data_IF_228542282122
#
_entry.id   IF_228542282122
#
_cell.length_a   1.000
_cell.length_b   1.000
_cell.length_c   1.000
_cell.angle_alpha   90.00
_cell.angle_beta   90.00
_cell.angle_gamma   90.00
#
_symmetry.space_group_name_H-M   'P 1'
#
loop_
_entity.id
_entity.type
_entity.pdbx_description
1 polymer ?
#
# COMPACT_ATOMS: atom_id res chain seq x y z
N UNK A 1 -9.73 -17.74 14.92
CA UNK A 1 -9.82 -17.50 13.50
C UNK A 1 -9.61 -16.34 13.48
N UNK A 2 -8.89 -15.27 12.59
CA UNK A 2 -7.92 -14.59 12.27
C UNK A 2 -9.82 -13.41 12.31
N UNK A 3 -9.83 -12.62 12.69
CA UNK A 3 -11.05 -11.25 12.52
C UNK A 3 -10.78 -9.91 12.16
N UNK A 4 -9.30 -9.72 12.71
CA UNK A 4 -8.78 -8.17 12.48
C UNK A 4 -8.26 -7.98 11.67
N UNK A 5 -7.68 -7.20 10.89
CA UNK A 5 -6.75 -6.09 10.09
C UNK A 5 -6.30 -4.79 10.63
N UNK A 6 -5.46 -4.89 10.43
CA UNK A 6 -4.35 -3.74 10.83
C UNK A 6 -3.57 -2.99 9.55
N UNK A 7 -4.35 -1.57 8.63
CA UNK A 7 -3.58 -1.46 7.75
C UNK A 7 -2.90 0.00 8.25
N UNK A 8 -2.08 -0.47 7.03
CA UNK A 8 -0.75 0.59 7.61
C UNK A 8 -0.83 2.03 6.60
N UNK A 9 -1.51 3.04 7.31
CA UNK A 9 -1.95 4.24 6.30
C UNK A 9 -1.28 5.58 6.70
N UNK A 10 -0.24 5.56 7.60
CA UNK A 10 0.38 6.71 7.81
C UNK A 10 1.54 7.16 6.48
N UNK A 11 1.23 6.74 5.81
CA UNK A 11 2.71 7.05 4.88
C UNK A 11 1.93 7.91 4.00
N UNK A 12 3.35 9.45 3.45
CA UNK A 12 3.04 10.54 2.78
C UNK A 12 4.10 9.73 1.43
N UNK A 13 2.95 10.33 0.21
CA UNK A 13 2.92 9.52 -1.27
C UNK A 13 3.97 10.40 -1.88
N UNK A 14 5.59 10.92 -1.19
CA UNK A 14 6.06 12.37 -1.43
C UNK A 14 6.83 12.36 -2.83
N UNK A 15 6.70 10.75 -3.31
CA UNK A 15 7.44 11.34 -4.98
C UNK A 15 6.17 11.59 -5.71
N UNK A 16 4.36 11.33 -5.48
CA UNK A 16 3.48 12.19 -6.35
C UNK A 16 3.42 13.16 -6.01
N UNK A 17 4.52 13.91 -5.32
CA UNK A 17 4.12 15.85 -5.22
C UNK A 17 4.02 16.04 -6.33
N UNK A 18 3.21 17.48 -6.89
CA UNK A 18 2.18 17.67 -5.60
C UNK A 18 0.94 17.26 -5.21
N UNK A 19 0.47 16.42 -6.42
CA UNK A 19 -0.52 15.10 -6.20
C UNK A 19 -1.16 14.98 -4.83
N UNK A 20 -0.05 14.39 -4.19
CA UNK A 20 -0.09 14.37 -2.62
C UNK A 20 0.20 14.99 -1.22
N UNK A 21 0.10 16.19 -1.99
CA UNK A 21 0.73 17.44 -1.19
C UNK A 21 -0.63 17.46 -0.29
N UNK A 22 -0.37 16.95 1.39
CA UNK A 22 -1.03 17.11 2.33
C UNK A 22 -2.47 16.10 2.76
N UNK A 23 -2.38 15.14 1.33
CA UNK A 23 -3.43 13.99 1.78
C UNK A 23 -2.53 12.70 1.81
N UNK A 24 -3.28 11.86 2.83
CA UNK A 24 -2.53 10.63 3.13
C UNK A 24 -2.48 9.88 1.64
N UNK A 25 -1.58 8.94 1.09
CA UNK A 25 -1.46 8.25 0.14
C UNK A 25 -2.75 7.18 0.09
N UNK A 26 -3.38 6.63 0.72
CA UNK A 26 -4.56 5.91 0.90
C UNK A 26 -5.41 6.68 0.52
N UNK A 27 -5.86 7.86 0.49
CA UNK A 27 -6.58 8.58 -0.05
C UNK A 27 -6.61 9.58 -1.06
N UNK A 28 -5.22 9.16 -2.35
CA UNK A 28 -5.58 9.47 -3.42
C UNK A 28 -6.51 8.77 -4.29
N UNK A 29 -7.16 9.10 -5.50
CA UNK A 29 -8.03 8.52 -6.32
C UNK A 29 -7.72 7.84 -7.26
N UNK A 30 -7.81 6.59 -7.76
CA UNK A 30 -7.36 5.58 -8.62
C UNK A 30 -9.14 5.53 -9.42
N UNK A 31 -8.60 5.82 -10.50
CA UNK A 31 -10.53 5.67 -11.40
C UNK A 31 -11.45 6.21 -10.74
N UNK A 32 -11.43 7.40 -10.15
CA UNK A 32 -12.37 7.94 -9.28
C UNK A 32 -13.04 7.01 -8.01
N UNK A 33 -11.92 5.98 -7.57
CA UNK A 33 -12.44 5.29 -6.40
C UNK A 33 -10.98 5.65 -5.07
N UNK A 34 -11.10 5.81 -4.09
CA UNK A 34 -10.19 5.60 -3.25
C UNK A 34 -9.33 4.50 -3.35
N UNK A 35 -7.71 4.79 -3.16
CA UNK A 35 -7.12 3.77 -2.87
C UNK A 35 -7.07 2.87 -1.67
N UNK A 36 -7.82 3.31 -0.50
CA UNK A 36 -8.32 2.63 0.32
C UNK A 36 -9.34 2.25 0.12
N UNK A 37 -10.57 2.43 -0.27
CA UNK A 37 -11.99 1.42 -0.93
C UNK A 37 -11.22 0.46 -2.03
N UNK A 38 -10.62 0.38 -3.13
CA UNK A 38 -10.03 -0.39 -3.37
C UNK A 38 -9.36 -1.38 -3.10
N UNK A 39 -9.00 -1.23 -1.97
CA UNK A 39 -7.72 -2.09 -1.04
C UNK A 39 -9.35 -3.14 -0.02
N UNK A 40 -10.21 -2.40 0.77
CA UNK A 40 -10.96 -2.83 1.43
C UNK A 40 -12.38 -3.87 0.56
N UNK A 41 -12.19 -2.99 -0.58
CA UNK A 41 -13.39 -3.89 -1.21
C UNK A 41 -13.01 -5.29 -1.99
N UNK A 42 -11.28 -5.30 -2.13
CA UNK A 42 -10.38 -6.45 -2.04
C UNK A 42 -10.75 -8.00 -0.75
N UNK A 43 -10.81 -7.16 0.00
CA UNK A 43 -11.04 -7.87 1.82
C UNK A 43 -12.27 -8.32 2.20
N UNK A 44 -13.00 -7.64 1.54
CA UNK A 44 -14.81 -7.66 1.89
C UNK A 44 -14.62 -9.24 1.86
N UNK A 45 -14.38 -9.96 0.97
CA UNK A 45 -14.79 -11.26 0.77
C UNK A 45 -14.19 -12.45 1.48
N UNK A 46 -13.66 -11.65 2.65
CA UNK A 46 -12.33 -12.35 3.92
C UNK A 46 -13.06 -12.81 5.26
N UNK A 47 -14.14 -12.43 5.32
CA UNK A 47 -14.76 -12.57 6.39
C UNK A 47 -14.49 -12.05 7.69
N UNK A 48 -13.39 -10.82 7.26
CA UNK A 48 -12.90 -9.83 8.61
C UNK A 48 -13.95 -9.30 9.17
N UNK A 49 -13.62 -8.94 10.08
CA UNK A 49 -14.66 -8.52 10.89
C UNK A 49 -14.04 -6.93 11.69
N UNK A 50 -12.98 -6.66 11.64
CA UNK A 50 -12.59 -5.41 12.43
C UNK A 50 -11.54 -4.91 11.20
N UNK A 51 -11.96 -3.83 10.78
CA UNK A 51 -10.94 -3.17 9.72
C UNK A 51 -10.50 -1.96 11.00
N UNK A 52 -9.02 -2.11 10.80
CA UNK A 52 -8.17 -0.85 11.73
C UNK A 52 -7.32 -0.16 11.04
N UNK A 53 -7.37 1.32 11.01
CA UNK A 53 -6.53 1.65 10.15
C UNK A 53 -5.56 2.46 10.83
N UNK A 54 -4.47 2.44 10.83
CA UNK A 54 -2.92 2.96 11.70
C UNK A 54 -2.75 4.41 11.09
N UNK A 55 -3.22 5.02 11.43
CA UNK A 55 -3.06 6.56 10.28
C UNK A 55 -1.58 7.45 11.43
N UNK A 56 -1.54 8.61 10.19
CA UNK A 56 -0.46 9.69 11.13
C UNK A 56 -1.75 10.39 11.70
N UNK A 57 -1.45 11.33 12.87
CA UNK A 57 -2.31 12.35 13.54
C UNK A 57 -2.11 14.09 12.73
N UNK A 58 -1.09 13.88 12.23
CA UNK A 58 -0.87 15.16 10.96
C UNK A 58 -2.21 15.05 10.08
N UNK A 59 -2.64 13.60 9.82
CA UNK A 59 -3.56 13.79 8.47
C UNK A 59 -5.03 13.04 9.09
N UNK A 60 -5.55 13.99 10.72
CA UNK A 60 -6.62 12.98 11.54
C UNK A 60 -7.39 13.59 10.75
N UNK A 61 -8.16 15.26 10.02
CA UNK A 61 -9.09 15.55 9.82
C UNK A 61 -9.73 13.94 8.29
N UNK A 62 -8.57 14.36 7.78
CA UNK A 62 -8.84 13.13 6.59
C UNK A 62 -9.49 12.19 7.22
N UNK A 63 -8.82 11.15 7.89
CA UNK A 63 -9.27 10.21 8.79
C UNK A 63 -10.54 10.11 9.16
N UNK A 64 -10.95 11.17 10.04
CA UNK A 64 -12.11 11.43 10.29
C UNK A 64 -13.06 11.45 9.30
N UNK A 65 -13.11 12.23 8.46
CA UNK A 65 -13.99 12.63 7.43
C UNK A 65 -14.00 11.17 6.70
N UNK A 66 -13.25 10.47 6.14
CA UNK A 66 -12.99 8.90 5.78
C UNK A 66 -13.68 7.89 6.43
N UNK A 67 -13.87 8.35 7.67
CA UNK A 67 -14.96 7.22 8.66
C UNK A 67 -16.19 7.72 8.54
N UNK A 68 -16.48 9.12 8.51
CA UNK A 68 -17.66 9.57 8.46
C UNK A 68 -18.40 9.72 7.36
N UNK A 69 -17.81 9.30 6.28
CA UNK A 69 -18.19 9.41 4.78
C UNK A 69 -18.63 7.98 3.81
N UNK A 70 -17.20 6.90 4.64
CA UNK A 70 -17.00 5.34 3.94
C UNK A 70 -18.12 4.62 4.43
N UNK A 71 -18.22 3.41 3.49
CA UNK A 71 -18.96 2.90 3.31
C UNK A 71 -18.89 1.18 3.97
N UNK A 72 -17.95 1.48 4.97
CA UNK A 72 -16.57 0.73 5.41
C UNK A 72 -16.61 0.59 6.70
N UNK A 73 -16.99 0.10 7.74
CA UNK A 73 -17.07 0.41 9.25
C UNK A 73 -15.82 0.13 9.60
N UNK A 74 -14.99 1.21 9.87
CA UNK A 74 -13.07 1.47 10.03
C UNK A 74 -13.07 2.07 11.70
N UNK A 75 -11.88 1.26 12.34
CA UNK A 75 -11.68 1.69 13.62
C UNK A 75 -10.46 2.91 13.75
N UNK A 76 -9.96 3.66 13.90
CA UNK A 76 -9.10 4.71 13.56
C UNK A 76 -8.14 4.58 14.81
N UNK A 77 -6.66 4.51 14.29
CA UNK A 77 -5.79 4.80 15.60
C UNK A 77 -5.18 5.48 14.86
N UNK A 78 -4.46 6.36 16.10
CA UNK A 78 -3.67 7.54 15.89
C UNK A 78 -2.20 7.53 16.00
N UNK A 79 -1.16 7.39 15.24
CA UNK A 79 0.54 7.88 15.63
C UNK A 79 0.36 9.69 15.95
N UNK A 80 0.86 9.71 17.21
CA UNK A 80 0.81 10.86 17.44
C UNK A 80 2.98 11.13 17.20
N UNK A 81 3.69 10.05 17.39
CA UNK A 81 5.02 10.48 16.26
C UNK A 81 5.21 9.29 15.18
N UNK A 82 6.56 9.35 14.64
CA UNK A 82 6.30 8.76 13.54
C UNK A 82 7.55 7.08 14.52
N UNK A 83 6.60 6.33 14.39
CA UNK A 83 6.86 5.08 15.14
C UNK A 83 7.72 3.95 14.06
N UNK A 84 7.79 4.57 12.86
CA UNK A 84 7.72 3.47 11.49
C UNK A 84 7.10 1.94 11.24
N UNK A 85 6.96 1.36 10.37
CA UNK A 85 5.98 0.69 10.12
C UNK A 85 5.46 -0.74 11.04
N UNK A 86 6.65 -1.26 12.25
CA UNK A 86 5.87 -2.00 13.57
C UNK A 86 5.93 -1.39 14.56
N UNK A 87 6.01 0.26 15.00
CA UNK A 87 5.97 0.28 16.33
C UNK A 87 4.83 0.71 16.91
N UNK A 88 3.81 0.75 16.40
CA UNK A 88 2.50 1.07 16.79
C UNK A 88 1.97 -0.26 17.52
N UNK A 89 2.21 -1.22 16.45
CA UNK A 89 2.24 -2.78 16.20
C UNK A 89 3.14 -3.27 17.78
N UNK A 90 4.00 -3.26 17.86
CA UNK A 90 4.96 -3.55 18.62
C UNK A 90 4.73 -3.00 20.65
N UNK A 91 4.56 -1.33 20.29
CA UNK A 91 4.05 -0.68 21.38
C UNK A 91 2.89 -1.49 22.18
N UNK A 92 1.93 -1.69 21.06
CA UNK A 92 0.48 -1.73 21.66
C UNK A 92 -0.05 -3.32 21.82
N UNK A 93 0.93 -3.91 21.35
CA UNK A 93 0.72 -5.72 20.99
C UNK A 93 -0.03 -6.17 21.86
N UNK A 94 0.00 -5.82 23.79
CA UNK A 94 -1.21 -6.76 24.61
C UNK A 94 -2.25 -6.40 23.75
N UNK A 95 -2.74 -5.16 23.25
CA UNK A 95 -4.26 -5.25 23.16
C UNK A 95 -4.67 -5.74 21.71
N UNK A 96 -3.75 -6.20 21.02
CA UNK A 96 -4.24 -7.25 19.71
C UNK A 96 -4.35 -8.57 20.34
N UNK A 97 -5.35 -8.67 18.92
CA UNK A 97 -5.78 -10.61 18.86
C UNK A 97 -4.41 -11.41 19.06
N UNK A 98 -4.91 -12.92 19.20
CA UNK A 98 -3.63 -13.70 18.93
C UNK A 98 -3.25 -13.77 17.89
N UNK A 99 -3.94 -13.80 16.84
CA UNK A 99 -3.43 -13.16 15.55
C UNK A 99 -4.35 -12.71 15.08
N UNK A 100 -3.78 -11.61 14.06
CA UNK A 100 -4.62 -10.70 13.40
C UNK A 100 -3.74 -10.84 11.91
N UNK A 101 -4.61 -10.05 11.07
CA UNK A 101 -2.90 -9.08 9.71
C UNK A 101 -2.83 -8.10 10.02
N UNK A 102 -2.21 -7.61 9.55
CA UNK A 102 -0.94 -6.69 8.72
C UNK A 102 -0.84 -6.23 7.48
N UNK A 103 -1.30 -5.25 6.76
CA UNK A 103 -1.15 -5.14 5.38
C UNK A 103 -0.49 -3.53 5.45
N UNK A 104 0.48 -3.55 4.24
CA UNK A 104 0.29 -2.44 3.83
C UNK A 104 -0.79 -1.21 3.05
N UNK A 105 -1.16 -0.35 3.62
CA UNK A 105 -2.24 0.51 2.94
C UNK A 105 -1.97 1.23 1.93
N UNK A 106 -1.00 0.97 0.79
CA UNK A 106 -0.68 1.71 0.04
C UNK A 106 -0.51 0.75 -1.54
N UNK A 107 -0.64 -0.57 -1.16
CA UNK A 107 -0.46 -1.66 -2.22
C UNK A 107 -2.01 -1.66 -2.88
N UNK A 108 -2.25 -2.15 -4.41
CA UNK A 108 -3.06 -2.98 -4.85
C UNK A 108 -2.51 -4.61 -5.19
N UNK A 109 -3.27 -5.26 -4.53
CA UNK A 109 -2.69 -6.44 -4.15
C UNK A 109 -4.25 -7.60 -4.73
N UNK A 110 -3.77 -8.22 -5.94
CA UNK A 110 -4.86 -8.99 -6.45
C UNK A 110 -3.96 -10.56 -5.65
N UNK A 111 -5.04 -11.29 -5.26
CA UNK A 111 -4.53 -12.51 -4.31
C UNK A 111 -5.82 -13.47 -3.84
N UNK A 112 -5.79 -14.56 -3.74
CA UNK A 112 -6.76 -15.38 -2.73
C UNK A 112 -7.03 -15.12 -1.40
N UNK A 113 -7.06 -14.15 -1.09
CA UNK A 113 -6.88 -13.85 0.22
C UNK A 113 -7.88 -15.07 1.27
N UNK A 114 -8.86 -15.62 0.90
CA UNK A 114 -9.58 -17.06 1.73
C UNK A 114 -8.61 -17.97 1.96
N UNK A 115 -7.82 -18.29 0.84
CA UNK A 115 -6.42 -18.98 0.98
C UNK A 115 -5.30 -18.59 1.76
N UNK A 116 -4.94 -17.90 1.76
CA UNK A 116 -4.04 -17.46 2.95
C UNK A 116 -4.74 -17.40 3.96
N UNK A 117 -5.83 -16.92 4.61
CA UNK A 117 -6.42 -16.74 6.13
C UNK A 117 -6.26 -18.40 6.27
N UNK A 118 -6.87 -19.13 5.28
CA UNK A 118 -7.22 -20.57 5.75
C UNK A 118 -5.80 -21.39 6.27
N UNK A 119 -4.20 -21.06 5.53
CA UNK A 119 -3.51 -21.03 6.15
C UNK A 119 -2.62 -20.52 7.18
N UNK A 120 -2.78 -19.39 7.52
CA UNK A 120 -2.56 -18.48 8.40
C UNK A 120 -2.98 -19.06 9.75
N UNK A 121 -4.26 -19.33 9.38
CA UNK A 121 -5.23 -19.60 10.89
C UNK A 121 -4.67 -21.13 11.37
N UNK A 122 -4.09 -22.22 10.63
CA UNK A 122 -3.55 -23.16 10.62
C UNK A 122 -1.75 -23.06 10.85
N UNK A 123 -1.48 -21.86 10.88
CA UNK A 123 0.26 -21.90 11.36
C UNK A 123 0.31 -21.70 12.82
N UNK A 124 1.25 -22.56 12.82
CA UNK A 124 1.68 -22.17 14.27
C UNK A 124 3.04 -21.05 14.42
N UNK A 125 3.22 -20.60 13.53
CA UNK A 125 4.28 -19.26 13.05
C UNK A 125 3.23 -17.79 12.82
N UNK A 126 3.99 -16.57 12.44
CA UNK A 126 3.65 -15.93 11.91
C UNK A 126 3.72 -15.95 10.68
N UNK A 127 3.32 -15.71 9.35
CA UNK A 127 3.44 -15.90 8.26
C UNK A 127 3.17 -14.68 7.18
N UNK A 128 3.78 -14.40 6.11
CA UNK A 128 4.47 -13.41 5.52
C UNK A 128 3.69 -14.14 4.48
N UNK A 129 2.77 -13.14 3.65
CA UNK A 129 2.63 -13.41 2.04
C UNK A 129 3.67 -12.85 1.12
N UNK A 130 4.05 -13.87 -0.19
CA UNK A 130 5.57 -13.53 -0.74
C UNK A 130 4.90 -13.94 -2.08
N UNK A 131 5.53 -13.07 -3.31
CA UNK A 131 5.38 -13.24 -4.63
C UNK A 131 7.06 -13.49 -5.04
N UNK A 132 7.04 -13.84 -6.03
CA UNK A 132 8.25 -14.01 -7.30
C UNK A 132 8.35 -13.18 -7.96
N UNK A 133 9.55 -12.19 -8.17
CA UNK A 133 9.63 -10.86 -9.04
C UNK A 133 11.00 -11.42 -9.43
N UNK A 134 10.98 -10.60 -11.45
CA UNK A 134 12.69 -10.58 -11.62
C UNK A 134 13.79 -10.07 -10.97
N UNK A 135 12.79 -8.97 -10.74
CA UNK A 135 13.86 -7.58 -10.20
C UNK A 135 13.71 -7.53 -9.02
N UNK A 136 13.87 -8.09 -7.36
CA UNK A 136 13.34 -8.12 -6.24
C UNK A 136 14.40 -6.86 -5.35
N UNK A 137 15.27 -6.29 -6.13
CA UNK A 137 16.50 -5.22 -5.62
C UNK A 137 15.01 -4.27 -4.64
N UNK A 138 14.48 -3.81 -4.56
CA UNK A 138 13.06 -2.67 -4.92
C UNK A 138 12.42 -3.51 -3.42
N UNK A 139 12.59 -4.94 -3.20
CA UNK A 139 11.37 -4.97 -1.78
C UNK A 139 12.24 -5.53 -1.35
N UNK A 140 11.98 -5.99 0.10
CA UNK A 140 11.95 -7.19 1.30
C UNK A 140 12.16 -8.65 0.66
N UNK A 141 13.23 -9.48 0.67
CA UNK A 141 13.45 -10.29 -0.30
C UNK A 141 13.32 -11.52 0.82
N UNK A 142 12.36 -12.70 0.56
CA UNK A 142 12.37 -13.78 1.77
C UNK A 142 13.37 -14.81 1.50
N UNK A 143 14.42 -15.17 2.05
CA UNK A 143 15.43 -16.68 1.92
C UNK A 143 14.58 -18.15 2.50
N UNK A 144 13.77 -18.73 1.72
CA UNK A 144 13.31 -19.40 1.95
C UNK A 144 14.02 -20.57 2.60
N UNK A 145 14.00 -22.13 3.22
CA UNK A 145 13.69 -23.39 3.28
C UNK A 145 12.29 -23.83 3.25
N UNK A 146 12.08 -24.55 2.56
CA UNK A 146 10.73 -25.00 2.04
C UNK A 146 9.28 -23.52 2.46
N UNK A 147 9.18 -24.02 3.27
CA UNK A 147 7.94 -22.68 3.77
C UNK A 147 8.32 -22.10 4.71
N UNK A 148 9.71 -21.98 5.18
CA UNK A 148 10.05 -21.65 6.49
C UNK A 148 10.77 -20.49 5.76
N UNK A 149 10.80 -18.85 6.18
CA UNK A 149 11.44 -17.60 6.07
C UNK A 149 12.57 -18.06 7.10
N UNK A 150 14.07 -18.93 6.39
CA UNK A 150 15.23 -18.44 7.21
C UNK A 150 15.84 -17.23 7.28
N UNK A 151 15.89 -16.26 6.56
CA UNK A 151 16.56 -15.13 6.40
C UNK A 151 14.80 -13.47 6.04
N UNK A 152 14.96 -12.52 5.81
CA UNK A 152 14.47 -11.19 5.92
C UNK A 152 15.48 -10.18 5.27
N UNK A 153 15.41 -10.00 3.94
CA UNK A 153 16.60 -8.78 3.73
C UNK A 153 16.12 -7.78 3.10
N UNK A 154 15.75 -6.73 3.50
CA UNK A 154 15.76 -5.19 2.86
C UNK A 154 16.19 -4.74 1.96
N UNK A 155 16.13 -4.54 0.66
CA UNK A 155 16.29 -3.80 -0.51
C UNK A 155 17.91 -4.58 -0.47
N UNK A 156 18.07 -6.04 -1.12
CA UNK A 156 19.11 -6.30 -1.08
C UNK A 156 20.24 -5.95 -2.25
N UNK A 157 21.25 -6.05 -2.15
CA UNK A 157 22.26 -5.10 -3.41
C UNK A 157 22.46 -6.13 -4.32
N UNK A 158 22.62 -7.71 -3.83
CA UNK A 158 22.54 -8.75 -4.69
C UNK A 158 21.14 -9.76 -4.84
N UNK A 159 21.21 -10.65 -5.59
CA UNK A 159 20.22 -11.64 -6.22
C UNK A 159 20.27 -12.98 -5.42
N UNK A 160 21.45 -13.34 -4.15
CA UNK A 160 21.50 -14.05 -3.54
C UNK A 160 20.59 -14.96 -2.72
N UNK A 161 19.95 -14.39 -2.58
CA UNK A 161 18.47 -14.94 -1.55
C UNK A 161 17.36 -14.81 -2.01
N UNK A 162 17.46 -15.18 -3.83
CA UNK A 162 16.10 -15.09 -4.38
C UNK A 162 15.64 -14.34 -4.28
N UNK A 163 14.34 -14.28 -5.26
CA UNK A 163 13.33 -13.73 -5.96
C UNK A 163 11.78 -13.51 -5.06
N UNK A 164 11.86 -14.42 -4.42
CA UNK A 164 10.74 -14.16 -3.29
C UNK A 164 10.45 -13.07 -2.74
N UNK A 165 10.03 -11.58 -3.24
CA UNK A 165 9.51 -10.52 -2.12
C UNK A 165 8.29 -10.86 -0.72
N UNK A 166 8.44 -10.19 -0.15
CA UNK A 166 6.78 -9.75 0.98
C UNK A 166 6.56 -8.66 0.01
N UNK A 167 5.29 -9.18 0.07
CA UNK A 167 3.55 -8.51 -0.18
C UNK A 167 3.10 -8.02 0.31
N UNK A 168 3.66 -7.26 1.88
CA UNK A 168 3.06 -6.10 2.43
C UNK A 168 2.12 -6.79 3.31
N UNK A 169 1.73 -8.37 2.92
CA UNK A 169 0.44 -8.63 3.96
C UNK A 169 1.12 -9.93 4.52
N UNK A 170 0.66 -9.81 6.04
CA UNK A 170 1.34 -10.78 7.07
C UNK A 170 0.52 -10.85 8.40
N UNK A 171 -0.02 -12.22 8.40
CA UNK A 171 -0.52 -12.83 9.42
C UNK A 171 0.97 -12.68 11.09
N UNK A 172 0.36 -11.96 11.51
CA UNK A 172 1.19 -11.96 13.14
C UNK A 172 0.53 -12.57 14.48
N UNK A 173 1.13 -13.00 14.85
CA UNK A 173 1.22 -14.20 15.77
C UNK A 173 1.21 -13.39 17.34
N UNK A 174 0.71 -12.75 18.03
CA UNK A 174 1.05 -11.79 19.16
C UNK A 174 2.11 -12.83 20.12
N UNK A 175 2.27 -14.09 20.37
CA UNK A 175 3.15 -14.39 21.10
C UNK A 175 4.31 -14.06 20.67
N UNK A 176 4.25 -14.57 18.96
CA UNK A 176 6.00 -14.40 18.43
C UNK A 176 6.40 -13.09 18.58
N UNK A 177 6.03 -12.03 18.44
CA UNK A 177 5.99 -10.25 18.23
C UNK A 177 6.54 -10.21 20.23
N UNK A 178 5.75 -10.57 21.22
CA UNK A 178 6.02 -10.65 22.66
C UNK A 178 7.62 -11.76 22.69
N UNK A 179 7.85 -12.50 22.01
CA UNK A 179 9.35 -13.32 22.45
C UNK A 179 10.10 -12.48 21.70
N UNK A 180 10.29 -11.16 21.09
CA UNK A 180 11.54 -10.52 20.10
C UNK A 180 11.20 -9.01 20.60
N UNK A 181 10.32 -8.50 21.62
CA UNK A 181 9.78 -7.48 22.07
C UNK A 181 10.74 -6.71 22.86
N UNK A 182 11.81 -7.39 23.69
CA UNK A 182 12.37 -6.50 24.27
C UNK A 182 14.10 -6.27 23.40
N UNK A 183 14.09 -6.78 22.65
CA UNK A 183 15.49 -6.72 21.24
C UNK A 183 14.96 -5.78 20.43
N UNK A 184 13.41 -5.20 20.31
CA UNK A 184 13.24 -3.75 19.64
C UNK A 184 13.22 -2.29 19.89
N UNK A 185 13.77 -2.01 19.81
CA UNK A 185 13.76 -0.40 20.40
C UNK A 185 12.69 0.42 19.45
N UNK A 186 11.75 1.63 19.75
CA UNK A 186 10.95 1.93 19.10
C UNK A 186 11.69 3.20 18.43
N UNK A 187 11.45 4.53 17.23
CA UNK A 187 10.69 3.61 16.42
C UNK A 187 11.24 1.74 15.60
N UNK A 188 10.63 1.47 14.68
CA UNK A 188 10.97 0.33 14.55
C UNK A 188 9.84 -0.10 13.14
N UNK A 189 11.16 -0.98 12.46
CA UNK A 189 10.15 -1.26 11.07
C UNK A 189 10.16 -3.01 11.16
N UNK A 190 9.00 -3.69 10.43
CA UNK A 190 9.13 -4.59 10.46
C UNK A 190 9.86 -5.27 9.07
N UNK A 191 10.30 -4.70 8.01
CA UNK A 191 11.17 -5.18 7.34
C UNK A 191 12.95 -5.38 7.92
N UNK A 192 13.01 -4.61 8.83
CA UNK A 192 14.38 -4.28 9.46
C UNK A 192 14.55 -4.84 10.50
N UNK A 193 13.66 -4.61 11.41
CA UNK A 193 13.63 -4.77 13.30
C UNK A 193 12.86 -6.16 13.27
N UNK A 194 11.85 -6.60 12.97
CA UNK A 194 10.66 -6.97 13.64
C UNK A 194 11.10 -8.97 12.56
N UNK A 195 10.73 -8.90 11.20
CA UNK A 195 11.02 -10.04 10.59
C UNK A 195 12.23 -11.01 10.35
N UNK A 196 13.69 -9.68 10.32
CA UNK A 196 14.64 -10.86 10.58
C UNK A 196 15.02 -11.43 12.17
N UNK A 197 14.20 -10.88 13.14
CA UNK A 197 14.34 -11.26 14.62
C UNK A 197 13.49 -12.69 14.18
N UNK A 198 11.76 -12.02 13.87
CA UNK A 198 11.05 -13.54 13.81
C UNK A 198 12.58 -14.60 12.95
N UNK A 199 12.49 -14.42 11.82
CA UNK A 199 13.37 -15.08 11.02
C UNK A 199 14.36 -16.25 11.55
N UNK A 200 14.80 -15.63 12.62
CA UNK A 200 16.30 -15.63 13.25
C UNK A 200 16.14 -16.62 14.49
N UNK A 201 14.93 -16.83 14.55
CA UNK A 201 14.14 -17.64 15.94
C UNK A 201 13.06 -18.74 15.07
N UNK A 202 12.96 -18.66 14.06
CA UNK A 202 12.16 -19.66 13.47
C UNK A 202 10.72 -19.36 13.37
N UNK A 203 10.28 -18.31 13.60
CA UNK A 203 9.00 -17.93 13.88
C UNK A 203 8.41 -17.42 12.87
N UNK A 204 8.88 -17.68 11.73
CA UNK A 204 8.23 -16.68 10.65
C UNK A 204 7.87 -17.74 9.42
N UNK A 205 6.92 -18.02 8.33
CA UNK A 205 6.01 -19.19 7.18
C UNK A 205 5.99 -17.99 6.86
N UNK A 206 6.28 -18.62 4.99
CA UNK A 206 5.78 -18.13 3.80
C UNK A 206 4.55 -18.66 3.50
N UNK A 207 3.54 -17.73 2.81
CA UNK A 207 3.00 -18.25 1.47
C UNK A 207 2.84 -17.57 0.29
N UNK A 208 3.28 -18.17 -0.43
CA UNK A 208 2.90 -17.99 -1.81
C UNK A 208 2.43 -17.84 -2.74
N UNK A 209 2.01 -16.50 -3.46
CA UNK A 209 0.85 -16.19 -4.04
C UNK A 209 0.48 -16.37 -5.23
N UNK A 210 -0.36 -16.65 -5.67
CA UNK A 210 -0.56 -16.29 -7.26
C UNK A 210 -1.61 -15.30 -7.33
N UNK A 211 -0.85 -14.30 -8.20
CA UNK A 211 -1.43 -12.72 -8.36
C UNK A 211 -0.49 -11.66 -8.57
N UNK A 212 -1.23 -10.03 -8.91
CA UNK A 212 -0.41 -9.22 -9.00
C UNK A 212 0.11 -8.13 -7.65
N UNK A 213 1.03 -7.49 -7.52
CA UNK A 213 0.95 -6.36 -6.66
C UNK A 213 1.39 -5.04 -7.39
N UNK A 214 0.38 -4.36 -6.99
CA UNK A 214 1.36 -2.79 -7.76
C UNK A 214 1.41 -1.83 -6.14
N UNK A 215 2.61 -1.26 -6.46
CA UNK A 215 2.99 -0.32 -5.45
C UNK A 215 2.63 1.40 -6.00
N UNK A 216 1.66 1.65 -5.81
CA UNK A 216 1.22 3.18 -6.61
C UNK A 216 1.71 4.33 -5.57
N UNK A 217 3.05 4.09 -5.85
CA UNK A 217 4.29 5.34 -4.92
C UNK A 217 4.99 5.54 -5.88
N UNK A 218 4.91 6.03 -7.47
CA UNK A 218 5.28 6.91 -8.18
C UNK A 218 4.52 7.05 -9.46
N UNK A 219 4.77 8.50 -9.97
CA UNK A 219 3.86 8.72 -11.07
C UNK A 219 3.52 8.07 -12.30
N UNK A 220 4.49 6.71 -12.72
CA UNK A 220 4.86 5.89 -13.27
C UNK A 220 3.50 4.41 -12.93
N UNK A 221 3.59 4.39 -11.80
CA UNK A 221 3.02 3.25 -11.14
C UNK A 221 1.50 4.09 -10.77
N UNK A 222 1.27 4.99 -10.30
CA UNK A 222 -0.11 5.89 -10.59
C UNK A 222 -0.71 6.15 -11.81
N UNK A 223 -0.46 6.52 -12.83
CA UNK A 223 -0.60 6.26 -14.76
C UNK A 223 -1.23 5.17 -14.77
N UNK A 224 -0.26 3.78 -14.76
CA UNK A 224 -0.49 2.59 -14.57
C UNK A 224 -1.73 2.08 -13.99
N UNK A 225 -1.64 2.33 -12.82
CA UNK A 225 -3.11 2.03 -11.96
C UNK A 225 -4.38 2.86 -12.90
N UNK A 226 -4.05 3.74 -13.61
CA UNK A 226 -5.60 4.21 -13.90
C UNK A 226 -5.59 3.86 -15.33
N UNK A 227 -4.71 3.72 -15.95
CA UNK A 227 -4.61 3.18 -17.77
C UNK A 227 -4.91 2.02 -17.72
N UNK A 228 -4.00 1.21 -17.06
CA UNK A 228 -3.37 -0.84 -17.05
C UNK A 228 -3.29 -0.89 -18.80
N UNK A 229 -4.14 -1.56 -19.56
CA UNK A 229 -3.69 -1.60 -21.09
C UNK A 229 -4.53 -0.71 -22.02
N UNK A 230 -5.16 0.70 -20.91
CA UNK A 230 -5.36 1.88 -22.23
C UNK A 230 -4.66 2.64 -22.46
N UNK A 231 -4.85 3.47 -23.26
CA UNK A 231 -3.29 4.45 -23.52
C UNK A 231 -3.72 6.10 -22.62
N UNK A 232 -5.00 6.03 -22.16
CA UNK A 232 -4.95 7.32 -21.18
C UNK A 232 -6.47 7.15 -20.04
N UNK A 233 -6.08 8.12 -18.94
CA UNK A 233 -7.50 7.37 -18.34
C UNK A 233 -7.62 9.20 -18.04
N UNK A 234 -8.83 9.91 -18.50
CA UNK A 234 -9.45 11.08 -18.44
C UNK A 234 -10.83 10.79 -17.84
N UNK A 235 -10.77 12.07 -16.41
CA UNK A 235 -12.40 11.66 -15.47
C UNK A 235 -13.19 12.07 -16.41
N UNK A 236 -14.59 11.62 -16.50
CA UNK A 236 -15.89 12.53 -16.60
C UNK A 236 -16.42 13.98 -16.80
N UNK A 237 -16.13 14.36 -15.68
CA UNK A 237 -15.73 15.82 -15.36
C UNK A 237 -14.82 16.21 -15.62
N UNK A 238 -14.11 15.94 -16.55
CA UNK A 238 -12.98 16.79 -17.18
C UNK A 238 -13.14 17.22 -18.47
N UNK A 239 -12.65 18.71 -18.73
CA UNK A 239 -12.93 19.13 -20.31
C UNK A 239 -11.69 19.23 -21.33
N UNK A 240 -12.18 18.73 -22.49
CA UNK A 240 -11.28 18.92 -23.27
C UNK A 240 -11.14 19.91 -24.40
N UNK A 241 -10.02 20.41 -24.80
CA UNK A 241 -10.36 21.89 -26.01
C UNK A 241 -10.14 21.02 -27.51
N UNK A 242 -9.72 21.99 -28.63
CA UNK A 242 -9.96 21.20 -29.85
C UNK A 242 -8.53 20.59 -30.40
N UNK A 243 -7.74 19.74 -30.83
CA UNK A 243 -6.59 19.36 -31.67
C UNK A 243 -5.52 18.98 -30.01
N UNK A 244 -6.05 18.46 -29.01
CA UNK A 244 -5.88 17.49 -27.97
C UNK A 244 -5.03 16.41 -28.14
N UNK A 245 -4.22 16.16 -27.89
CA UNK A 245 -2.80 15.20 -27.59
C UNK A 245 -2.61 14.74 -26.62
N UNK A 246 -3.47 13.13 -25.93
CA UNK A 246 -2.99 12.67 -24.29
C UNK A 246 -2.53 11.40 -24.67
N UNK A 247 -1.15 11.23 -24.35
CA UNK A 247 -0.76 9.79 -24.42
C UNK A 247 -0.26 9.67 -23.03
N UNK A 248 -0.45 8.27 -22.52
CA UNK A 248 -0.06 7.78 -21.08
C UNK A 248 0.25 8.53 -20.17
N UNK A 249 -1.48 9.26 -19.70
CA UNK A 249 -1.96 10.54 -18.93
C UNK A 249 -3.13 10.17 -18.21
N UNK A 250 -3.05 10.47 -16.88
CA UNK A 250 -3.88 10.80 -16.27
C UNK A 250 -4.61 12.22 -15.55
N UNK A 251 -6.07 13.01 -16.15
CA UNK A 251 -6.82 14.06 -16.37
C UNK A 251 -7.91 13.63 -14.88
N UNK A 252 -7.45 14.46 -13.48
CA UNK A 252 -8.38 14.18 -13.07
C UNK A 252 -9.84 14.69 -13.27
N UNK A 253 -10.23 14.95 -12.01
CA UNK A 253 -11.51 15.70 -11.50
C UNK A 253 -11.81 16.50 -12.52
N UNK A 254 -12.37 17.48 -12.43
CA UNK A 254 -12.96 18.73 -13.13
C UNK A 254 -12.04 19.83 -13.98
N UNK A 255 -11.12 19.14 -14.33
CA UNK A 255 -9.66 19.73 -14.93
C UNK A 255 -10.25 20.43 -16.36
N UNK A 256 -9.87 21.58 -16.51
CA UNK A 256 -10.10 22.10 -17.74
C UNK A 256 -8.94 22.12 -18.73
N UNK A 257 -8.46 21.25 -20.27
CA UNK A 257 -7.56 21.41 -20.87
C UNK A 257 -7.86 22.17 -22.34
N UNK A 258 -7.13 23.04 -22.94
CA UNK A 258 -7.31 24.03 -23.54
C UNK A 258 -6.95 24.00 -25.10
N UNK A 259 -6.69 24.48 -25.91
CA UNK A 259 -6.71 24.07 -27.45
C UNK A 259 -5.04 23.56 -27.64
N UNK A 260 -4.93 23.09 -28.58
CA UNK A 260 -3.79 22.48 -29.39
C UNK A 260 -2.65 22.17 -27.92
N UNK A 261 -3.18 21.72 -27.08
CA UNK A 261 -2.33 21.05 -26.19
C UNK A 261 -1.76 20.05 -26.20
N UNK A 262 -0.49 19.13 -25.92
CA UNK A 262 0.01 18.04 -25.59
C UNK A 262 0.45 17.55 -24.22
N UNK A 263 0.01 16.87 -24.34
CA UNK A 263 0.39 15.98 -22.93
C UNK A 263 0.80 14.08 -22.41
N UNK A 264 2.04 13.90 -22.27
CA UNK A 264 2.52 12.45 -22.54
C UNK A 264 3.43 12.43 -20.98
N UNK A 265 2.78 11.11 -20.62
CA UNK A 265 3.51 10.56 -19.47
C UNK A 265 2.88 11.15 -18.02
N UNK A 266 1.77 12.05 -17.82
CA UNK A 266 1.71 13.09 -16.84
C UNK A 266 0.37 13.31 -16.39
N UNK A 267 0.21 13.69 -14.80
CA UNK A 267 -0.62 13.38 -14.34
C UNK A 267 -1.45 15.24 -14.23
N UNK A 268 -2.59 15.36 -14.49
CA UNK A 268 -2.97 16.25 -14.42
C UNK A 268 -4.41 16.31 -13.16
N UNK A 269 -3.63 17.05 -12.20
CA UNK A 269 -4.64 16.91 -10.79
C UNK A 269 -5.81 18.09 -10.97
N UNK A 270 -6.71 17.55 -10.29
CA UNK A 270 -8.10 17.87 -9.90
C UNK A 270 -8.16 19.70 -9.96
N UNK A 271 -8.74 20.14 -10.53
CA UNK A 271 -9.47 21.20 -10.75
C UNK A 271 -8.49 22.19 -10.96
N UNK A 272 -7.26 21.57 -12.25
CA UNK A 272 -6.37 22.04 -13.00
C UNK A 272 -6.92 23.45 -14.29
N UNK A 273 -6.17 23.78 -14.54
CA UNK A 273 -6.69 24.56 -15.98
C UNK A 273 -5.17 24.61 -17.12
N UNK A 274 -5.09 24.38 -17.72
CA UNK A 274 -4.26 23.96 -18.79
C UNK A 274 -4.70 25.13 -19.99
N UNK A 275 -3.68 25.96 -20.08
CA UNK A 275 -3.98 27.09 -21.02
C UNK A 275 -3.78 26.59 -22.85
N UNK A 276 -4.34 27.37 -23.64
CA UNK A 276 -4.16 26.77 -25.02
C UNK A 276 -2.56 26.53 -25.58
N UNK A 277 -2.08 25.44 -26.75
CA UNK A 277 -0.98 25.41 -26.75
C UNK A 277 0.43 25.06 -25.81
N UNK A 278 -0.42 24.81 -24.60
CA UNK A 278 0.70 23.86 -23.60
C UNK A 278 1.16 23.02 -24.02
N UNK A 279 2.15 22.30 -23.83
CA UNK A 279 3.23 20.89 -24.32
C UNK A 279 3.65 20.80 -22.28
N UNK A 280 2.97 18.98 -22.12
CA UNK A 280 3.59 18.86 -20.92
C UNK A 280 4.16 17.19 -21.29
N UNK A 281 5.69 17.27 -20.85
CA UNK A 281 5.89 15.66 -20.64
C UNK A 281 6.52 15.58 -19.02
N UNK A 282 5.92 14.69 -18.90
CA UNK A 282 6.58 13.59 -17.19
C UNK A 282 6.58 14.59 -16.13
N UNK A 283 5.43 15.18 -16.51
CA UNK A 283 4.61 16.22 -15.24
C UNK A 283 3.76 15.92 -14.22
N UNK A 284 3.63 16.38 -13.20
CA UNK A 284 2.46 16.58 -12.11
C UNK A 284 1.85 17.72 -12.04
N UNK A 285 0.88 18.50 -12.84
CA UNK A 285 0.65 19.58 -12.51
C UNK A 285 -0.92 19.36 -11.68
N UNK A 286 -0.48 20.70 -10.88
CA UNK A 286 -1.52 21.36 -9.50
C UNK A 286 -1.32 22.87 -9.88
N UNK A 287 -3.05 23.36 -10.02
CA UNK A 287 -3.20 24.50 -9.86
C UNK A 287 -3.30 25.11 -8.48
#
# INVERSE_FOLDING_TARGET
MIKDIYLLVGGEATRLRPLSEGIPKALLTIKGKLLIDLILENLDKSNLENINLICSIKHEKFWLEYKKNSQFNVNLHFEHEKLDTAGFVVQNINNFSDKFLCMNGDLLIEMNFKSFLEVANNSKNSTICSIPVDDPSRYGVLELDGTKIINFIEKPEDMKYGNNISLGVYCLHKKDIKKIKDKLEIPCSFEKNVFPNLAANNLLDCFIVEGNMLDVGTRESYIYAHTENQSNWISESASTGKNVTIENSVILGSSSIGNNVQIKNSIICDKTIIEDGTILYDEIIRS
#
